data_IF_940071154527
#
_entry.id   IF_940071154527
#
_cell.length_a   1.000
_cell.length_b   1.000
_cell.length_c   1.000
_cell.angle_alpha   90.00
_cell.angle_beta   90.00
_cell.angle_gamma   90.00
#
_symmetry.space_group_name_H-M   'P 1'
#
loop_
_entity.id
_entity.type
_entity.pdbx_description
1 polymer ?
#
# COMPACT_ATOMS: atom_id res chain seq x y z
N UNK A 1 -9.98 -6.06 3.85
CA UNK A 1 -8.74 -5.00 4.03
C UNK A 1 -7.84 -5.41 2.74
N UNK A 2 -7.02 -6.23 3.07
CA UNK A 2 -5.77 -6.77 2.21
C UNK A 2 -5.81 -7.63 1.04
N UNK A 3 -7.10 -8.63 0.75
CA UNK A 3 -7.34 -9.02 0.08
C UNK A 3 -8.47 -8.04 -1.16
N UNK A 4 -8.80 -6.91 -0.67
CA UNK A 4 -10.26 -6.06 -1.52
C UNK A 4 -9.18 -5.53 -2.50
N UNK A 5 -10.24 -5.77 -3.75
CA UNK A 5 -9.76 -4.60 -4.90
C UNK A 5 -9.98 -3.20 -5.12
N UNK A 6 -10.96 -3.04 -4.01
CA UNK A 6 -11.47 -1.95 -3.94
C UNK A 6 -10.57 -0.86 -2.60
N UNK A 7 -9.52 -1.48 -1.91
CA UNK A 7 -8.63 -0.52 -1.14
C UNK A 7 -7.14 -0.51 -1.47
N UNK A 8 -6.47 -1.96 -1.03
CA UNK A 8 -4.75 -1.87 -1.22
C UNK A 8 -4.81 -2.81 -1.83
N UNK A 9 -5.13 -3.96 -1.93
CA UNK A 9 -4.82 -5.02 -2.59
C UNK A 9 -3.69 -5.41 -2.58
N UNK A 10 -2.76 -5.53 -1.31
CA UNK A 10 -2.04 -5.65 -1.24
C UNK A 10 -0.88 -7.19 -1.80
N UNK A 11 -1.64 -7.94 -2.06
CA UNK A 11 -1.86 -9.44 -2.08
C UNK A 11 -1.45 -9.68 -3.37
N UNK A 12 -1.77 -9.10 -4.40
CA UNK A 12 -1.35 -8.57 -5.71
C UNK A 12 -0.06 -8.83 -6.39
N UNK A 13 1.09 -7.72 -5.54
CA UNK A 13 2.10 -7.72 -5.61
C UNK A 13 2.84 -8.61 -4.50
N UNK A 14 2.48 -8.37 -3.27
CA UNK A 14 2.97 -9.31 -1.88
C UNK A 14 2.54 -10.16 -1.10
N UNK A 15 3.38 -10.87 -0.60
CA UNK A 15 3.29 -12.25 -0.09
C UNK A 15 2.75 -11.18 1.52
N UNK A 16 1.94 -11.70 2.53
CA UNK A 16 2.20 -11.12 3.85
C UNK A 16 1.16 -12.84 4.54
N UNK A 17 1.83 -12.71 5.93
CA UNK A 17 1.89 -14.01 6.72
C UNK A 17 0.23 -14.33 6.87
N UNK A 18 -0.42 -14.35 5.62
CA UNK A 18 -2.32 -14.61 6.30
C UNK A 18 -2.63 -15.95 5.99
N UNK A 19 -3.32 -16.56 6.78
CA UNK A 19 -3.48 -18.21 6.74
C UNK A 19 -4.60 -18.20 5.75
N UNK A 20 -4.72 -19.26 5.20
CA UNK A 20 -5.96 -19.48 3.95
C UNK A 20 -5.92 -18.43 2.65
N UNK A 21 -4.83 -17.88 2.66
CA UNK A 21 -4.74 -16.91 1.21
C UNK A 21 -4.12 -18.09 0.57
N UNK A 22 -4.95 -18.12 -0.79
CA UNK A 22 -4.46 -19.51 -1.84
C UNK A 22 -2.84 -18.99 -2.92
N UNK A 23 -3.14 -17.71 -3.14
CA UNK A 23 -2.16 -17.15 -4.04
C UNK A 23 -1.81 -15.89 -4.08
N UNK A 24 -0.44 -15.38 -3.88
CA UNK A 24 0.13 -14.40 -3.65
C UNK A 24 0.72 -13.94 -4.71
N UNK A 25 0.89 -12.22 -5.44
CA UNK A 25 1.94 -12.01 -6.18
C UNK A 25 3.31 -12.02 -5.57
N UNK A 26 3.90 -11.89 -6.69
CA UNK A 26 5.30 -11.53 -6.75
C UNK A 26 6.46 -10.48 -7.45
N UNK A 27 5.66 -9.91 -7.41
CA UNK A 27 6.13 -8.15 -7.95
C UNK A 27 6.48 -7.16 -6.92
N UNK A 28 6.40 -7.50 -5.85
CA UNK A 28 7.00 -6.84 -4.36
C UNK A 28 7.90 -7.68 -3.91
N UNK A 29 8.68 -7.17 -2.45
CA UNK A 29 8.91 -8.56 -1.72
C UNK A 29 7.84 -8.40 -0.89
N UNK A 30 8.31 -9.91 -0.53
CA UNK A 30 7.52 -10.40 1.33
C UNK A 30 7.57 -8.97 2.22
N UNK A 31 6.11 -9.03 2.95
CA UNK A 31 6.33 -7.97 3.92
C UNK A 31 6.02 -8.70 5.50
N UNK A 32 6.25 -9.87 5.91
CA UNK A 32 6.50 -10.42 6.80
C UNK A 32 8.08 -9.76 7.32
N UNK A 33 8.13 -9.65 8.84
CA UNK A 33 9.29 -8.59 9.44
C UNK A 33 9.53 -7.33 8.93
N UNK A 34 8.92 -7.41 7.52
CA UNK A 34 8.66 -5.25 7.72
C UNK A 34 9.10 -4.70 8.86
N UNK A 35 8.57 -4.59 9.98
CA UNK A 35 8.67 -3.37 10.95
C UNK A 35 10.07 -3.92 11.70
N UNK A 36 10.56 -4.85 11.67
CA UNK A 36 12.45 -5.12 12.03
C UNK A 36 13.48 -4.95 10.79
N UNK A 37 13.04 -4.42 9.48
CA UNK A 37 13.50 -4.06 8.58
C UNK A 37 13.27 -2.31 8.17
N UNK A 38 12.66 -1.25 8.38
CA UNK A 38 11.81 -0.45 8.44
C UNK A 38 10.65 0.43 9.93
N UNK A 39 11.12 1.28 9.93
CA UNK A 39 10.57 2.10 10.92
C UNK A 39 9.31 2.69 10.75
N UNK A 40 8.54 2.94 11.57
CA UNK A 40 6.71 3.08 10.97
C UNK A 40 6.83 4.23 10.16
N UNK A 41 7.58 5.43 10.57
CA UNK A 41 8.06 6.66 9.28
C UNK A 41 7.96 5.78 8.05
N UNK A 42 8.82 5.24 7.98
CA UNK A 42 9.49 4.49 6.48
C UNK A 42 8.36 3.78 5.70
N UNK A 43 7.74 3.05 6.15
CA UNK A 43 6.60 2.19 6.13
C UNK A 43 5.67 2.91 5.63
N UNK A 44 5.17 4.54 6.71
CA UNK A 44 4.02 5.03 6.03
C UNK A 44 4.20 5.40 4.84
N UNK A 45 5.92 6.46 4.35
CA UNK A 45 6.07 7.00 3.44
C UNK A 45 6.19 6.35 1.98
N UNK A 46 6.14 4.61 2.14
CA UNK A 46 5.59 4.11 1.31
C UNK A 46 4.30 3.35 0.94
N UNK A 47 3.42 3.46 1.86
CA UNK A 47 2.11 3.09 2.16
C UNK A 47 1.11 4.15 1.34
N UNK A 48 1.71 5.50 1.51
CA UNK A 48 1.52 7.00 1.59
C UNK A 48 1.95 7.51 -0.49
N UNK A 49 3.35 7.73 -0.61
CA UNK A 49 3.61 7.13 -1.93
C UNK A 49 4.90 7.05 -2.02
N UNK A 50 5.40 5.39 -2.30
CA UNK A 50 6.86 5.53 -2.07
C UNK A 50 7.35 5.90 -3.33
N UNK A 51 7.12 6.32 -4.68
CA UNK A 51 7.19 7.18 -5.88
C UNK A 51 8.20 8.59 -5.09
N UNK A 52 8.28 8.67 -4.03
CA UNK A 52 9.02 9.93 -3.15
C UNK A 52 10.34 9.23 -3.07
N UNK A 53 10.51 8.25 -2.71
CA UNK A 53 11.51 7.41 -2.39
C UNK A 53 12.29 6.59 -3.83
N UNK A 54 11.34 6.33 -4.62
CA UNK A 54 11.39 5.40 -5.99
C UNK A 54 10.60 5.56 -7.12
N UNK A 55 10.84 7.22 -7.38
CA UNK A 55 10.12 7.70 -8.83
C UNK A 55 9.42 6.98 -9.75
N UNK A 56 10.50 5.45 -10.09
CA UNK A 56 9.73 4.37 -10.98
C UNK A 56 8.98 3.23 -10.63
N UNK A 57 8.85 3.02 -9.23
CA UNK A 57 8.07 2.17 -9.09
C UNK A 57 6.90 1.88 -8.95
N UNK A 58 6.28 0.93 -9.52
CA UNK A 58 4.67 0.40 -9.75
C UNK A 58 3.97 0.07 -8.71
N UNK A 59 4.35 0.27 -7.52
CA UNK A 59 3.33 0.49 -6.07
C UNK A 59 2.57 1.40 -6.28
N UNK A 60 1.26 1.20 -6.04
CA UNK A 60 0.21 2.46 -6.09
C UNK A 60 0.52 3.54 -5.02
N UNK A 61 0.61 4.67 -5.16
CA UNK A 61 0.66 5.73 -3.67
C UNK A 61 -1.07 5.98 -3.53
N UNK A 62 -1.38 4.80 -2.21
CA UNK A 62 -2.86 5.02 -1.63
C UNK A 62 -3.06 6.42 -0.89
N UNK A 63 -2.77 6.99 -0.51
CA UNK A 63 -2.67 8.05 -0.32
C UNK A 63 -1.86 9.55 -0.84
N UNK A 64 -1.48 9.79 -2.32
CA UNK A 64 -0.85 10.30 -2.88
C UNK A 64 -1.65 11.37 -2.92
N UNK A 65 -0.99 12.73 -3.46
CA UNK A 65 -1.87 14.01 -3.91
C UNK A 65 -2.35 13.96 -5.52
N UNK A 66 -3.91 13.95 -5.27
CA UNK A 66 -4.61 13.71 -6.11
C UNK A 66 -4.17 14.06 -7.86
N UNK A 67 -4.11 15.87 -7.09
CA UNK A 67 -3.39 16.36 -8.53
C UNK A 67 -2.00 15.95 -9.31
N UNK A 68 -1.62 15.01 -8.75
CA UNK A 68 -0.23 14.22 -9.49
C UNK A 68 -0.69 12.68 -10.43
N UNK A 69 -2.51 12.85 -10.05
CA UNK A 69 -3.00 11.52 -10.90
C UNK A 69 -3.39 12.07 -12.30
N UNK A 70 -2.90 11.37 -13.13
CA UNK A 70 -3.74 11.51 -14.32
C UNK A 70 -4.46 10.51 -14.90
N UNK A 71 -5.60 11.04 -15.04
CA UNK A 71 -6.79 10.76 -15.70
C UNK A 71 -7.39 9.84 -14.56
N UNK A 72 -7.12 10.30 -13.58
CA UNK A 72 -8.54 9.41 -12.34
C UNK A 72 -9.91 8.95 -13.01
N UNK A 73 -9.86 7.65 -12.29
CA UNK A 73 -11.48 7.19 -12.46
C UNK A 73 -12.31 8.76 -12.11
N UNK A 74 -13.91 8.65 -12.38
CA UNK A 74 -14.59 9.76 -12.21
C UNK A 74 -15.06 9.41 -10.53
N UNK A 75 -15.00 8.78 -9.65
CA UNK A 75 -15.35 8.45 -8.90
C UNK A 75 -13.86 9.05 -7.11
N UNK A 76 -12.51 8.93 -7.84
CA UNK A 76 -11.69 9.25 -7.68
C UNK A 76 -11.40 10.51 -8.18
N UNK A 77 -11.94 11.58 -8.95
CA UNK A 77 -11.12 12.61 -9.28
C UNK A 77 -10.86 13.59 -7.65
N UNK A 78 -10.35 14.12 -7.83
CA UNK A 78 -9.39 15.07 -6.26
C UNK A 78 -9.58 14.57 -5.20
N UNK A 79 -9.45 13.37 -5.29
CA UNK A 79 -9.92 12.05 -3.79
C UNK A 79 -8.22 11.03 -3.83
N UNK A 80 -7.86 11.03 -2.43
CA UNK A 80 -7.24 10.24 -2.60
C UNK A 80 -7.52 8.74 -2.35
N UNK A 81 -6.88 7.30 -3.13
CA UNK A 81 -7.36 6.15 -3.34
C UNK A 81 -7.71 5.49 -1.46
N UNK A 82 -7.44 5.61 -0.44
CA UNK A 82 -7.21 5.26 0.75
C UNK A 82 -8.17 6.85 1.79
N UNK A 83 -8.57 6.32 2.94
CA UNK A 83 -8.66 7.44 3.52
C UNK A 83 -7.67 7.47 4.53
N UNK A 84 -7.24 8.67 5.11
CA UNK A 84 -5.68 8.76 6.31
C UNK A 84 -6.09 7.43 7.39
N UNK A 85 -7.44 7.34 7.75
CA UNK A 85 -7.55 6.07 8.78
C UNK A 85 -7.03 4.96 8.00
N UNK A 86 -7.81 4.59 6.84
CA UNK A 86 -7.37 3.41 6.63
C UNK A 86 -5.63 3.37 6.26
N UNK A 87 -5.34 4.20 5.67
CA UNK A 87 -3.81 4.42 5.66
C UNK A 87 -3.30 3.85 7.34
N UNK A 88 -3.26 4.47 8.19
CA UNK A 88 -3.25 3.95 9.26
C UNK A 88 -3.38 2.68 9.93
N UNK A 89 -4.43 2.08 9.51
CA UNK A 89 -4.76 0.98 9.72
C UNK A 89 -4.02 0.33 8.84
N UNK A 90 -3.30 0.47 8.05
CA UNK A 90 -2.92 -0.42 7.58
C UNK A 90 -1.06 -0.84 7.99
N UNK A 91 -0.65 0.57 7.98
CA UNK A 91 0.27 0.81 8.98
C UNK A 91 0.31 -0.05 10.04
N UNK A 92 -0.30 0.44 10.86
CA UNK A 92 -0.58 -0.47 12.46
C UNK A 92 -0.14 -1.75 12.23
N UNK A 93 -1.15 -2.54 10.90
CA UNK A 93 -1.04 -3.57 10.85
C UNK A 93 0.60 -4.05 10.67
N UNK A 94 1.03 -3.70 9.32
CA UNK A 94 2.67 -3.93 9.04
C UNK A 94 3.04 -3.52 10.35
N UNK A 95 2.94 -2.78 11.00
CA UNK A 95 3.91 -3.00 12.60
C UNK A 95 3.95 -3.47 12.99
N UNK A 96 2.78 -4.62 12.96
CA UNK A 96 2.77 -5.98 13.90
C UNK A 96 3.66 -7.43 13.05
N UNK A 97 3.96 -7.17 11.77
CA UNK A 97 4.87 -7.89 11.00
C UNK A 97 6.04 -8.14 11.33
#
# INVERSE_FOLDING_TARGET
MVTDSNRGNCLACHQLPIPGVEAYGTIGPPLEGIAARLSVPMIRLRVVDTRNINPVSIMPGFYRDPRLINRPGEEYRGRTFLTARQVEDVIAYLATL
#
